data_IF_287587183957
#
_entry.id   IF_287587183957
#
_cell.length_a   1.000
_cell.length_b   1.000
_cell.length_c   1.000
_cell.angle_alpha   90.00
_cell.angle_beta   90.00
_cell.angle_gamma   90.00
#
_symmetry.space_group_name_H-M   'P 1'
#
loop_
_entity.id
_entity.type
_entity.pdbx_description
1 polymer ?
#
# COMPACT_ATOMS: atom_id res chain seq x y z
N UNK A 1 -7.88 -16.58 9.06
CA UNK A 1 -8.96 -15.98 8.83
C UNK A 1 -8.08 -15.40 7.57
N UNK A 2 -9.26 -14.71 6.49
CA UNK A 2 -8.43 -14.10 5.60
C UNK A 2 -8.99 -12.88 5.36
N UNK A 3 -8.23 -11.58 5.86
CA UNK A 3 -8.27 -10.07 6.37
C UNK A 3 -8.65 -9.86 4.96
N UNK A 4 -9.42 -8.56 5.17
CA UNK A 4 -9.22 -7.65 3.89
C UNK A 4 -8.71 -7.52 3.18
N UNK A 5 -9.03 -7.87 1.73
CA UNK A 5 -7.59 -7.39 0.44
C UNK A 5 -7.31 -5.86 0.23
N UNK A 6 -6.49 -5.76 -0.10
CA UNK A 6 -6.01 -4.38 0.12
C UNK A 6 -6.44 -3.66 -1.24
N UNK A 7 -6.26 -2.37 -1.41
CA UNK A 7 -6.26 -1.41 -2.78
C UNK A 7 -4.83 -0.76 -2.41
N UNK A 8 -3.82 -0.66 -3.06
CA UNK A 8 -2.50 -0.12 -3.07
C UNK A 8 -2.04 0.39 -3.89
N UNK A 9 -2.22 1.91 -3.70
CA UNK A 9 -1.25 3.06 -4.37
C UNK A 9 0.15 2.83 -4.13
N UNK A 10 1.31 3.24 -5.37
CA UNK A 10 2.25 3.15 -5.47
C UNK A 10 2.85 4.41 -6.00
N UNK A 11 3.90 5.29 -5.38
CA UNK A 11 4.24 6.13 -5.92
C UNK A 11 5.96 6.17 -5.85
N UNK A 12 6.19 6.89 -6.85
CA UNK A 12 7.84 7.04 -6.74
C UNK A 12 8.25 8.65 -6.65
N UNK A 13 8.58 8.99 -5.04
CA UNK A 13 9.42 10.02 -4.86
C UNK A 13 11.15 10.28 -5.53
N UNK A 14 11.13 11.81 -6.05
CA UNK A 14 12.13 12.35 -6.53
C UNK A 14 12.19 13.77 -6.47
N UNK A 15 13.41 14.35 -5.99
CA UNK A 15 13.12 15.96 -5.55
C UNK A 15 11.81 16.24 -4.32
N UNK A 16 11.53 15.56 -3.66
CA UNK A 16 9.90 15.65 -3.11
C UNK A 16 8.74 15.82 -4.03
N UNK A 17 9.20 15.62 -4.79
CA UNK A 17 7.64 15.51 -6.02
C UNK A 17 7.12 13.96 -6.20
N UNK A 18 6.38 13.53 -6.21
CA UNK A 18 6.00 12.27 -6.85
C UNK A 18 6.31 12.40 -8.67
N UNK A 19 6.89 11.33 -9.00
CA UNK A 19 6.93 11.11 -10.42
C UNK A 19 6.26 10.15 -10.94
N UNK A 20 6.13 9.57 -12.27
CA UNK A 20 5.25 8.46 -12.59
C UNK A 20 5.95 7.39 -12.40
N UNK A 21 6.91 7.08 -12.51
CA UNK A 21 7.89 5.85 -12.10
C UNK A 21 9.13 5.87 -12.30
N UNK A 22 9.94 5.04 -12.17
CA UNK A 22 11.45 5.04 -11.85
C UNK A 22 12.12 4.79 -13.72
N UNK A 23 11.67 4.88 -14.80
CA UNK A 23 11.88 5.51 -16.05
C UNK A 23 11.17 5.95 -16.55
N UNK A 24 10.13 6.83 -15.75
CA UNK A 24 9.28 8.00 -16.63
C UNK A 24 9.28 9.39 -15.04
N UNK A 25 10.57 10.21 -15.21
CA UNK A 25 10.21 10.99 -14.66
C UNK A 25 9.07 12.37 -14.62
N UNK A 26 8.35 12.38 -15.24
CA UNK A 26 7.28 12.98 -15.73
C UNK A 26 6.34 13.49 -14.23
N UNK A 27 6.94 14.91 -13.65
CA UNK A 27 6.01 14.83 -12.28
C UNK A 27 4.85 14.93 -12.25
N UNK A 28 3.91 14.26 -10.94
CA UNK A 28 2.41 13.86 -10.85
C UNK A 28 2.19 14.59 -10.14
N UNK A 29 2.86 15.66 -9.39
CA UNK A 29 2.50 16.85 -8.31
C UNK A 29 3.32 16.29 -7.01
N UNK A 30 2.81 16.85 -6.02
CA UNK A 30 3.36 17.22 -4.65
C UNK A 30 3.17 16.19 -3.79
N UNK A 31 4.07 15.05 -3.77
CA UNK A 31 3.83 13.88 -2.89
C UNK A 31 2.70 14.05 -1.43
N UNK A 32 3.08 15.05 -1.03
CA UNK A 32 2.36 15.34 0.52
C UNK A 32 0.76 14.93 0.01
N UNK A 33 -0.14 16.16 -0.90
CA UNK A 33 -0.61 16.51 -1.70
C UNK A 33 -1.95 14.71 -2.10
N UNK A 34 -0.77 14.22 -2.55
CA UNK A 34 -1.71 12.66 -3.52
C UNK A 34 -1.61 11.84 -2.41
N UNK A 35 -0.30 12.05 -1.40
CA UNK A 35 -1.07 10.91 0.06
C UNK A 35 -1.82 11.54 0.38
N UNK A 36 -2.05 12.59 0.89
CA UNK A 36 -3.52 12.92 1.15
C UNK A 36 -4.86 12.75 0.73
N UNK A 37 -4.96 12.96 -0.75
CA UNK A 37 -5.93 12.37 -1.36
C UNK A 37 -6.10 10.76 -1.38
N UNK A 38 -5.15 10.21 -1.59
CA UNK A 38 -5.14 8.85 -1.15
C UNK A 38 -5.73 7.86 0.08
N UNK A 39 -5.47 8.99 1.02
CA UNK A 39 -5.74 9.07 2.25
C UNK A 39 -7.48 9.49 2.35
N UNK A 40 -7.63 10.02 1.66
CA UNK A 40 -9.17 10.90 1.12
C UNK A 40 -10.04 9.82 0.68
N UNK A 41 -9.25 8.77 -0.45
CA UNK A 41 -10.23 8.66 -1.38
C UNK A 41 -10.70 6.87 -0.90
N UNK A 42 -10.26 6.43 0.35
CA UNK A 42 -10.54 4.85 -0.04
C UNK A 42 -9.47 3.61 0.07
N UNK A 43 -7.98 4.47 -0.58
CA UNK A 43 -6.87 3.63 -0.23
C UNK A 43 -6.64 2.96 0.62
N UNK A 44 -5.89 1.38 0.83
CA UNK A 44 -5.63 0.76 2.07
C UNK A 44 -3.89 1.23 2.42
N UNK A 45 -3.43 1.13 1.87
CA UNK A 45 -2.09 1.27 1.56
C UNK A 45 -1.10 2.06 0.89
N UNK A 46 -0.38 2.76 1.15
CA UNK A 46 0.51 3.21 0.13
C UNK A 46 1.79 2.49 -0.13
N UNK A 47 2.60 2.66 -0.77
CA UNK A 47 3.67 2.07 -1.24
C UNK A 47 4.68 3.26 -1.65
N UNK A 48 5.55 3.85 -1.33
CA UNK A 48 6.76 4.84 -1.42
C UNK A 48 8.33 4.12 -2.11
N UNK A 49 8.28 4.45 -3.31
CA UNK A 49 9.64 4.21 -3.70
C UNK A 49 10.74 5.43 -3.73
N UNK A 50 11.58 5.58 -2.90
CA UNK A 50 12.42 6.43 -3.24
C UNK A 50 13.64 6.50 -4.38
N UNK A 51 13.61 7.50 -4.82
CA UNK A 51 14.52 7.55 -6.44
C UNK A 51 15.42 8.25 -6.30
N UNK A 52 15.84 9.10 -4.74
CA UNK A 52 17.20 9.53 -4.60
C UNK A 52 18.37 8.88 -5.59
N UNK A 53 19.19 9.70 -6.01
CA UNK A 53 20.27 9.54 -6.14
C UNK A 53 21.92 9.68 -5.47
N UNK A 54 21.62 10.67 -4.82
CA UNK A 54 22.69 11.06 -3.32
C UNK A 54 22.16 11.21 -2.16
N UNK A 55 23.05 10.57 -1.29
CA UNK A 55 22.42 10.59 0.20
C UNK A 55 21.90 11.72 1.14
N UNK A 56 21.89 12.96 0.24
CA UNK A 56 21.58 14.30 0.59
C UNK A 56 19.99 14.06 0.53
N UNK A 57 19.41 13.44 -0.41
CA UNK A 57 18.57 13.79 -1.56
C UNK A 57 17.71 12.39 -0.46
N UNK A 58 18.65 11.49 -0.53
CA UNK A 58 17.68 10.28 0.24
C UNK A 58 17.33 10.72 1.73
N UNK A 59 18.28 11.24 2.33
CA UNK A 59 17.58 12.32 3.18
C UNK A 59 16.44 13.06 3.44
N UNK A 60 16.65 13.49 2.62
CA UNK A 60 15.29 14.58 2.55
C UNK A 60 13.75 13.05 2.43
N UNK A 61 13.92 12.67 1.32
CA UNK A 61 12.91 12.03 0.94
C UNK A 61 12.31 11.06 2.23
N UNK A 62 13.36 10.91 3.15
CA UNK A 62 13.39 9.79 4.30
C UNK A 62 12.03 11.19 5.28
N UNK A 63 13.14 12.39 5.59
CA UNK A 63 11.53 13.18 5.89
C UNK A 63 10.39 13.55 5.74
N UNK A 64 10.25 13.81 4.00
CA UNK A 64 9.24 13.90 3.47
C UNK A 64 8.36 12.62 4.04
N UNK A 65 8.89 11.44 3.90
CA UNK A 65 7.94 10.26 4.23
C UNK A 65 7.40 10.27 5.67
N UNK A 66 8.53 10.52 6.40
CA UNK A 66 7.76 10.96 8.12
C UNK A 66 6.92 12.08 8.15
N UNK A 67 6.95 13.51 7.33
CA UNK A 67 5.85 14.17 7.35
C UNK A 67 4.85 14.05 6.78
N UNK A 68 4.66 13.16 5.49
CA UNK A 68 3.10 11.49 5.26
C UNK A 68 2.77 11.20 6.47
N UNK A 69 3.48 10.38 7.08
CA UNK A 69 3.30 9.53 8.32
C UNK A 69 2.59 10.16 9.24
N UNK A 70 3.14 11.28 9.55
CA UNK A 70 2.43 11.91 10.23
C UNK A 70 0.81 12.57 10.44
N UNK A 71 0.58 13.18 9.33
CA UNK A 71 -1.02 13.50 8.83
C UNK A 71 -1.73 12.74 7.61
N UNK A 72 -1.37 11.49 7.34
CA UNK A 72 -2.19 10.25 7.28
C UNK A 72 -2.59 9.86 7.86
N UNK A 73 -3.85 8.38 7.94
CA UNK A 73 -3.84 7.33 8.89
C UNK A 73 -3.99 6.37 8.15
N UNK A 74 -3.76 6.31 7.17
CA UNK A 74 -3.35 4.71 5.65
C UNK A 74 -1.67 4.33 6.41
N UNK A 75 -1.84 3.26 6.27
CA UNK A 75 -0.64 2.60 6.30
C UNK A 75 0.38 3.28 5.32
N UNK A 76 1.43 3.25 5.04
CA UNK A 76 2.68 3.76 4.37
C UNK A 76 3.91 2.71 4.45
N UNK A 77 4.05 2.09 3.49
CA UNK A 77 5.80 1.28 3.38
C UNK A 77 6.31 1.92 2.53
N UNK A 78 7.50 1.52 2.50
CA UNK A 78 9.16 2.65 1.99
C UNK A 78 9.76 1.65 1.10
N UNK A 79 10.15 2.02 0.30
CA UNK A 79 11.49 1.54 -0.87
C UNK A 79 12.50 2.20 -1.26
N UNK A 80 13.60 1.48 -2.29
CA UNK A 80 14.37 2.36 -2.68
C UNK A 80 15.46 2.96 -1.77
N UNK A 81 16.89 2.76 -2.89
CA UNK A 81 18.29 3.41 -1.97
C UNK A 81 18.67 2.44 -0.24
N UNK A 82 18.02 1.28 -0.31
CA UNK A 82 18.17 0.58 1.17
C UNK A 82 19.49 -0.03 0.97
N UNK A 83 20.20 0.94 1.86
CA UNK A 83 22.10 0.15 1.14
C UNK A 83 22.32 -0.39 2.49
N UNK A 84 22.07 -0.04 4.08
CA UNK A 84 22.54 0.01 5.48
C UNK A 84 20.79 -0.11 6.08
N UNK A 85 21.76 -1.06 7.36
CA UNK A 85 20.38 -1.12 8.19
C UNK A 85 19.96 -0.09 8.81
N UNK A 86 20.89 1.51 8.88
CA UNK A 86 20.65 2.60 9.36
C UNK A 86 19.38 3.24 8.22
N UNK A 87 19.50 2.45 7.22
CA UNK A 87 17.90 3.04 5.93
C UNK A 87 17.23 2.73 6.68
N UNK A 88 17.10 1.24 6.99
CA UNK A 88 15.89 0.58 7.18
C UNK A 88 15.54 1.39 8.60
N UNK A 89 16.44 1.22 9.70
CA UNK A 89 15.99 1.99 11.15
C UNK A 89 15.31 3.21 10.83
N UNK A 90 16.06 4.32 9.84
CA UNK A 90 15.45 5.81 9.67
C UNK A 90 13.99 5.43 8.84
N UNK A 91 13.43 4.35 8.59
CA UNK A 91 12.55 4.53 7.43
C UNK A 91 11.34 3.84 8.67
N UNK A 92 11.41 3.17 9.56
CA UNK A 92 10.81 2.43 10.41
C UNK A 92 10.48 3.28 11.54
N UNK A 93 11.45 4.46 11.67
CA UNK A 93 11.22 4.97 13.15
C UNK A 93 10.33 6.82 12.03
N UNK A 94 10.74 7.00 10.67
CA UNK A 94 9.49 7.72 10.31
C UNK A 94 8.24 6.81 9.85
N UNK A 95 7.71 6.20 10.55
CA UNK A 95 6.47 5.52 11.03
C UNK A 95 5.60 4.69 10.03
N UNK A 96 6.76 4.04 9.29
CA UNK A 96 6.95 3.48 7.76
C UNK A 96 6.57 1.73 8.62
N UNK A 97 5.07 1.36 8.12
CA UNK A 97 4.70 -0.08 8.33
C UNK A 97 5.68 -1.01 8.11
N UNK A 98 5.94 -1.20 7.31
CA UNK A 98 7.13 -2.10 6.40
C UNK A 98 7.88 -1.48 5.22
N UNK A 99 9.56 -2.16 4.96
CA UNK A 99 10.14 -1.57 4.61
C UNK A 99 10.53 -2.74 3.06
N UNK A 100 10.35 -2.32 1.87
CA UNK A 100 11.01 -2.99 0.45
C UNK A 100 12.08 -3.01 0.65
N UNK A 101 12.71 -4.19 0.27
CA UNK A 101 13.43 -4.68 -0.35
C UNK A 101 13.50 -4.51 -2.00
N UNK A 102 14.54 -4.93 -2.84
CA UNK A 102 14.10 -5.52 -4.11
C UNK A 102 15.41 -6.47 -4.41
N UNK A 103 14.54 -7.22 -4.89
CA UNK A 103 14.98 -8.91 -5.38
C UNK A 103 16.11 -8.81 -6.59
N UNK A 104 17.13 -8.13 -7.19
CA UNK A 104 17.42 -7.40 -7.80
C UNK A 104 19.32 -7.99 -8.10
N UNK A 105 19.57 -7.79 -6.25
CA UNK A 105 20.72 -8.08 -5.83
C UNK A 105 20.85 -8.79 -4.73
N UNK A 106 21.45 -9.70 -4.98
CA UNK A 106 21.71 -10.48 -4.21
C UNK A 106 22.76 -10.03 -2.20
N UNK A 107 22.93 -9.17 -2.26
CA UNK A 107 23.27 -8.07 -0.87
C UNK A 107 21.63 -7.53 -0.34
N UNK A 108 20.99 -7.39 -1.13
CA UNK A 108 19.52 -7.33 -0.51
C UNK A 108 19.11 -8.22 -0.14
N UNK A 109 19.25 -9.40 0.05
CA UNK A 109 18.96 -10.41 0.55
C UNK A 109 19.51 -10.46 2.04
N UNK A 110 20.84 -10.57 2.10
CA UNK A 110 21.88 -10.57 3.48
C UNK A 110 21.49 -9.37 3.92
N UNK A 111 21.15 -8.15 3.99
CA UNK A 111 20.70 -7.06 4.07
C UNK A 111 19.03 -6.96 5.01
N UNK A 112 18.32 -7.19 4.23
CA UNK A 112 17.10 -7.96 4.65
C UNK A 112 17.37 -9.32 5.79
N UNK A 113 17.82 -9.99 5.63
CA UNK A 113 18.13 -11.19 6.86
C UNK A 113 18.47 -10.92 8.06
N UNK A 114 19.35 -9.60 7.73
CA UNK A 114 19.72 -8.70 9.07
C UNK A 114 18.96 -7.87 9.65
N UNK A 115 17.55 -7.21 8.94
CA UNK A 115 17.11 -6.12 9.06
C UNK A 115 15.70 -7.18 9.76
N UNK A 116 15.11 -8.50 9.25
CA UNK A 116 14.56 -9.10 9.73
C UNK A 116 14.65 -9.84 10.90
N UNK A 117 15.83 -9.99 11.57
CA UNK A 117 16.39 -10.55 12.77
C UNK A 117 16.56 -9.29 13.73
N UNK A 118 16.16 -7.97 13.42
CA UNK A 118 16.59 -6.75 14.15
C UNK A 118 15.13 -5.92 14.72
N UNK A 119 14.28 -6.14 13.85
CA UNK A 119 13.39 -5.09 13.67
C UNK A 119 12.05 -6.41 13.43
N UNK A 120 12.54 -7.68 12.92
CA UNK A 120 10.80 -8.17 12.75
C UNK A 120 10.78 -8.26 11.48
N UNK A 121 10.07 -9.78 11.33
CA UNK A 121 9.97 -10.17 9.58
C UNK A 121 8.96 -9.68 9.85
N UNK A 122 7.61 -8.89 9.99
CA UNK A 122 6.20 -7.93 9.87
C UNK A 122 6.63 -7.05 9.06
N UNK A 123 8.62 -6.52 9.52
CA UNK A 123 8.50 -5.31 8.79
C UNK A 123 9.16 -5.32 7.48
N UNK A 124 9.54 -6.53 7.19
CA UNK A 124 10.19 -6.52 5.79
C UNK A 124 8.95 -7.14 4.77
N UNK A 125 9.31 -6.15 3.48
CA UNK A 125 8.76 -6.68 2.18
C UNK A 125 9.82 -7.12 1.11
N UNK A 126 9.67 -7.96 0.01
CA UNK A 126 10.73 -8.10 -1.12
C UNK A 126 9.37 -7.56 -2.26
N UNK A 127 10.43 -6.51 -3.35
CA UNK A 127 9.75 -6.48 -4.58
C UNK A 127 10.40 -7.67 -5.15
N UNK A 128 9.30 -7.91 -6.53
CA UNK A 128 9.92 -9.09 -6.96
C UNK A 128 9.21 -9.00 -8.52
N UNK A 129 9.98 -9.25 -9.62
CA UNK A 129 9.49 -9.38 -11.06
C UNK A 129 9.74 -10.40 -11.90
N UNK A 130 10.55 -11.00 -11.28
CA UNK A 130 11.37 -12.64 -12.18
C UNK A 130 11.54 -13.85 -11.01
N UNK A 131 10.34 -15.09 -11.26
CA UNK A 131 10.48 -16.12 -10.63
C UNK A 131 11.51 -16.83 -10.13
N UNK A 132 12.28 -17.04 -11.04
CA UNK A 132 13.78 -17.16 -10.84
C UNK A 132 14.56 -17.18 -9.89
N UNK A 133 14.69 -15.72 -8.99
CA UNK A 133 14.69 -15.52 -7.85
C UNK A 133 14.02 -16.10 -6.68
N UNK A 134 12.99 -16.55 -6.62
CA UNK A 134 12.24 -17.00 -5.67
C UNK A 134 12.73 -18.62 -5.62
N UNK A 135 12.60 -19.10 -7.17
CA UNK A 135 13.52 -20.43 -7.09
C UNK A 135 14.60 -20.54 -6.40
N UNK A 136 15.31 -19.49 -6.48
CA UNK A 136 16.33 -19.81 -6.13
C UNK A 136 16.85 -19.82 -4.60
N UNK A 137 15.97 -19.28 -3.95
CA UNK A 137 16.38 -18.34 -2.22
C UNK A 137 15.02 -18.52 -1.79
N UNK A 138 13.97 -19.82 -1.64
CA UNK A 138 12.49 -19.94 -1.37
C UNK A 138 12.92 -20.08 0.02
N UNK A 139 13.68 -20.63 0.46
CA UNK A 139 13.68 -21.02 2.18
C UNK A 139 13.99 -19.87 3.00
N UNK A 140 14.76 -18.91 2.65
CA UNK A 140 15.13 -17.43 2.68
C UNK A 140 14.06 -16.45 2.77
N UNK A 141 13.45 -16.76 1.30
CA UNK A 141 12.15 -15.77 1.00
C UNK A 141 11.00 -16.18 2.41
N UNK A 142 10.65 -16.99 2.60
CA UNK A 142 10.29 -17.73 3.31
C UNK A 142 9.96 -17.22 4.60
N UNK A 143 11.63 -17.44 5.17
CA UNK A 143 11.97 -16.75 6.54
C UNK A 143 12.00 -15.14 6.76
N UNK A 144 12.41 -14.73 5.82
CA UNK A 144 12.71 -13.45 5.97
C UNK A 144 11.58 -12.33 5.68
N UNK A 145 10.94 -12.67 4.75
CA UNK A 145 9.98 -11.83 3.90
C UNK A 145 8.00 -11.90 4.96
N UNK A 146 7.72 -10.79 5.14
CA UNK A 146 5.86 -10.95 5.86
C UNK A 146 5.61 -10.93 4.54
N UNK A 147 5.97 -10.37 3.55
CA UNK A 147 4.65 -10.04 1.97
C UNK A 147 5.61 -9.86 0.69
N UNK A 148 5.35 -10.25 -0.32
CA UNK A 148 5.74 -10.08 -1.52
C UNK A 148 4.78 -8.89 -2.22
N UNK A 149 5.69 -8.04 -2.93
CA UNK A 149 5.56 -7.45 -3.98
C UNK A 149 5.76 -7.51 -5.43
N UNK A 150 4.84 -8.13 -6.11
CA UNK A 150 4.95 -8.74 -7.35
C UNK A 150 4.30 -7.90 -8.59
N UNK A 151 5.94 -7.37 -8.99
CA UNK A 151 5.78 -5.99 -10.38
C UNK A 151 5.33 -7.15 -11.60
N UNK A 152 5.09 -8.02 -11.89
CA UNK A 152 4.69 -8.92 -12.82
C UNK A 152 3.54 -9.93 -12.44
N UNK A 153 2.39 -9.68 -13.16
CA UNK A 153 0.90 -10.21 -12.81
C UNK A 153 1.78 -11.82 -13.60
N UNK A 154 2.79 -11.63 -14.73
CA UNK A 154 3.00 -13.25 -14.89
C UNK A 154 3.24 -14.43 -14.60
N UNK A 155 3.66 -14.44 -13.80
CA UNK A 155 4.72 -15.25 -12.56
C UNK A 155 3.78 -15.65 -11.25
N UNK A 156 2.88 -14.95 -11.43
CA UNK A 156 1.96 -15.54 -10.07
C UNK A 156 1.49 -16.95 -9.89
N UNK A 157 1.14 -17.42 -10.87
CA UNK A 157 0.85 -19.07 -10.99
C UNK A 157 1.82 -20.42 -10.21
N UNK A 158 3.26 -19.39 -11.52
CA UNK A 158 4.56 -20.06 -10.84
C UNK A 158 5.09 -19.78 -9.29
N UNK A 159 4.66 -18.30 -9.04
CA UNK A 159 4.65 -18.20 -7.33
C UNK A 159 4.44 -19.12 -6.35
N UNK A 160 3.00 -19.19 -6.28
CA UNK A 160 1.96 -19.83 -5.60
C UNK A 160 2.36 -21.37 -5.45
N UNK A 161 2.95 -22.05 -6.62
CA UNK A 161 3.31 -23.16 -6.60
C UNK A 161 4.99 -23.49 -5.68
N UNK A 162 5.61 -22.33 -5.66
CA UNK A 162 7.08 -21.92 -5.02
C UNK A 162 7.13 -21.58 -3.38
N UNK A 163 6.18 -20.74 -3.19
CA UNK A 163 6.02 -20.10 -2.29
C UNK A 163 4.62 -19.98 -1.35
N UNK A 164 4.13 -19.94 0.07
CA UNK A 164 3.01 -19.96 0.31
C UNK A 164 2.91 -18.35 1.43
N UNK A 165 4.60 -17.59 0.92
CA UNK A 165 4.24 -15.81 1.82
C UNK A 165 3.37 -15.33 0.55
N UNK A 166 2.58 -14.31 1.66
CA UNK A 166 1.52 -13.75 1.22
C UNK A 166 2.10 -12.54 -0.11
N UNK A 167 1.45 -12.61 -0.65
CA UNK A 167 1.84 -11.18 -1.60
C UNK A 167 0.52 -10.12 -2.58
N UNK A 168 1.20 -9.19 -2.47
CA UNK A 168 0.15 -7.96 -3.78
C UNK A 168 0.57 -7.77 -4.96
N UNK A 169 -0.23 -7.80 -5.68
CA UNK A 169 0.64 -8.21 -7.15
C UNK A 169 0.22 -6.02 -8.20
N UNK A 170 0.96 -6.26 -8.91
CA UNK A 170 0.93 -4.96 -9.57
C UNK A 170 0.11 -5.20 -10.96
N UNK A 171 -1.06 -4.71 -10.98
CA UNK A 171 -1.96 -4.75 -12.34
C UNK A 171 -1.58 -3.86 -13.59
N UNK A 172 -0.95 -3.84 -14.46
CA UNK A 172 -0.81 -3.16 -15.62
C UNK A 172 -1.61 -2.17 -16.23
N UNK A 173 -3.08 -2.84 -15.95
CA UNK A 173 -4.33 -2.68 -16.76
C UNK A 173 -5.16 -2.52 -15.94
N UNK A 174 -6.14 -2.01 -15.92
CA UNK A 174 -8.11 -2.09 -15.50
C UNK A 174 -8.61 -3.19 -16.47
N UNK A 175 -8.83 -4.27 -15.69
CA UNK A 175 -10.04 -5.43 -16.35
C UNK A 175 -10.39 -5.50 -14.83
N UNK A 176 -11.58 -5.36 -14.81
CA UNK A 176 -12.71 -6.45 -13.88
C UNK A 176 -12.71 -7.60 -13.79
N UNK A 177 -12.55 -8.12 -14.75
CA UNK A 177 -12.73 -9.48 -14.63
C UNK A 177 -11.59 -10.46 -14.18
N UNK A 178 -10.65 -9.90 -14.47
CA UNK A 178 -9.03 -10.03 -13.98
C UNK A 178 -8.97 -9.68 -12.95
N UNK A 179 -9.37 -8.42 -12.60
CA UNK A 179 -9.08 -7.71 -11.28
C UNK A 179 -9.62 -8.67 -9.85
N UNK A 180 -11.27 -9.27 -10.36
CA UNK A 180 -11.93 -10.05 -9.82
C UNK A 180 -11.55 -12.03 -9.36
N UNK A 181 -10.96 -12.33 -10.34
CA UNK A 181 -10.06 -13.79 -10.73
C UNK A 181 -8.97 -13.56 -9.52
N UNK A 182 -8.12 -12.77 -9.80
CA UNK A 182 -6.47 -12.20 -9.20
C UNK A 182 -7.09 -12.29 -7.73
N UNK A 183 -8.41 -11.72 -7.44
CA UNK A 183 -8.24 -11.36 -6.14
C UNK A 183 -9.14 -12.11 -5.29
N UNK A 184 -9.76 -13.17 -6.15
CA UNK A 184 -10.22 -14.78 -5.19
C UNK A 184 -8.60 -15.62 -4.68
N UNK A 185 -7.67 -15.34 -5.01
CA UNK A 185 -6.36 -15.96 -4.74
C UNK A 185 -6.45 -15.72 -3.35
N UNK A 186 -5.69 -17.13 -2.66
CA UNK A 186 -6.15 -17.20 -1.18
C UNK A 186 -4.75 -16.69 -0.57
N UNK A 187 -3.83 -16.45 -0.97
CA UNK A 187 -2.38 -16.04 -0.74
C UNK A 187 -2.29 -14.40 -1.40
N UNK A 188 -3.00 -13.69 -2.42
CA UNK A 188 -3.06 -12.76 -2.40
C UNK A 188 -3.50 -11.72 -1.39
N UNK A 189 -2.86 -10.76 -0.97
CA UNK A 189 -3.33 -9.23 -0.09
C UNK A 189 -4.03 -8.18 -0.45
N UNK A 190 -3.55 -7.75 -2.20
CA UNK A 190 -4.37 -7.01 -2.78
C UNK A 190 -3.11 -6.57 -3.62
N UNK A 191 -4.40 -5.71 -4.37
CA UNK A 191 -3.35 -5.03 -5.88
C UNK A 191 -2.95 -3.79 -5.81
N UNK A 192 -2.04 -3.24 -6.75
CA UNK A 192 -1.61 -2.23 -6.84
C UNK A 192 -2.06 -2.22 -8.59
N UNK A 193 -1.73 -0.80 -8.92
CA UNK A 193 -1.39 -0.48 -10.15
C UNK A 193 -1.34 0.98 -10.86
N UNK A 194 -1.57 1.32 -11.94
CA UNK A 194 -1.29 2.87 -12.66
C UNK A 194 -3.05 3.62 -12.26
N UNK A 195 -3.85 2.49 -12.87
CA UNK A 195 -5.15 2.94 -12.48
C UNK A 195 -5.85 2.78 -10.98
N UNK A 196 -5.00 2.59 -10.01
CA UNK A 196 -5.47 2.65 -8.27
C UNK A 196 -4.74 4.31 -8.18
N UNK A 197 -3.87 4.35 -9.14
CA UNK A 197 -2.58 5.53 -8.76
C UNK A 197 -3.42 7.27 -9.22
N UNK A 198 -4.55 6.76 -10.17
CA UNK A 198 -4.94 8.19 -10.74
C UNK A 198 -6.08 8.88 -9.81
N UNK A 199 -6.07 9.82 -9.09
CA UNK A 199 -6.45 10.02 -8.59
C UNK A 199 -8.46 10.41 -8.71
N UNK A 200 -8.49 10.53 -10.14
CA UNK A 200 -9.46 10.66 -10.43
C UNK A 200 -10.58 9.35 -10.78
N UNK A 201 -10.21 8.13 -10.19
CA UNK A 201 -10.55 6.92 -10.46
C UNK A 201 -11.39 7.36 -8.96
N UNK A 202 -12.49 6.21 -9.18
CA UNK A 202 -14.13 6.01 -7.85
C UNK A 202 -13.18 4.45 -6.93
N UNK A 203 -12.41 4.37 -6.06
CA UNK A 203 -11.56 3.51 -5.45
C UNK A 203 -12.95 2.80 -4.62
N UNK A 204 -13.84 3.83 -4.07
CA UNK A 204 -14.70 3.06 -3.29
C UNK A 204 -15.88 2.45 -3.93
N UNK A 205 -15.91 2.88 -5.53
CA UNK A 205 -16.80 2.58 -6.69
C UNK A 205 -15.96 1.29 -7.30
N UNK A 206 -14.61 0.95 -7.41
CA UNK A 206 -13.82 -0.10 -7.32
C UNK A 206 -14.14 -1.38 -6.26
N UNK A 207 -14.07 -0.76 -4.63
CA UNK A 207 -14.11 -1.75 -3.77
C UNK A 207 -16.02 -2.22 -3.91
N UNK A 208 -16.55 -1.12 -3.92
CA UNK A 208 -18.05 -1.98 -4.23
C UNK A 208 -18.17 -3.01 -5.17
N UNK A 209 -18.23 -3.09 -6.43
CA UNK A 209 -17.69 -4.06 -7.14
C UNK A 209 -16.81 -4.87 -7.15
N UNK A 210 -15.75 -5.22 -6.42
CA UNK A 210 -14.69 -5.93 -5.69
C UNK A 210 -15.61 -6.79 -4.64
N UNK A 211 -16.58 -6.41 -3.98
CA UNK A 211 -17.64 -6.99 -3.07
C UNK A 211 -18.88 -7.77 -3.69
N UNK A 212 -19.27 -6.99 -4.28
CA UNK A 212 -20.53 -7.52 -5.50
C UNK A 212 -19.80 -8.67 -5.97
N UNK A 213 -18.58 -8.74 -6.58
CA UNK A 213 -17.47 -10.13 -7.01
C UNK A 213 -17.31 -11.23 -6.15
N UNK A 214 -17.88 -10.59 -4.44
CA UNK A 214 -17.82 -11.86 -3.25
C UNK A 214 -15.95 -11.59 -2.98
N UNK A 215 -15.40 -10.28 -3.13
CA UNK A 215 -14.15 -10.16 -2.54
C UNK A 215 -14.08 -9.42 -1.28
N UNK A 216 -13.44 -10.10 -0.56
CA UNK A 216 -13.39 -9.06 1.35
C UNK A 216 -12.68 -8.28 0.92
N UNK A 217 -13.40 -6.63 0.42
CA UNK A 217 -12.33 -5.36 0.70
C UNK A 217 -13.28 -4.78 1.90
N UNK A 218 -12.33 -3.88 2.82
CA UNK A 218 -12.81 -2.43 3.53
C UNK A 218 -13.72 -1.53 2.62
N UNK A 219 -15.28 -2.23 2.50
CA UNK A 219 -15.54 -0.50 1.52
C UNK A 219 -16.60 0.31 2.77
N UNK A 220 -16.34 0.32 3.75
CA UNK A 220 -17.25 1.27 5.04
C UNK A 220 -18.36 1.03 5.21
N UNK A 221 -18.36 -0.20 4.76
CA UNK A 221 -20.28 -0.57 5.05
C UNK A 221 -20.29 -0.19 6.70
N UNK A 222 -21.77 0.81 6.90
CA UNK A 222 -21.84 1.20 8.04
C UNK A 222 -22.40 -0.19 8.79
N UNK A 223 -22.11 0.01 10.10
CA UNK A 223 -22.74 -1.10 11.06
C UNK A 223 -23.98 -0.73 11.53
N UNK A 224 -24.85 0.56 11.30
CA UNK A 224 -26.03 0.68 11.48
C UNK A 224 -26.72 1.11 10.89
N UNK A 225 -28.17 0.79 10.69
CA UNK A 225 -29.67 0.65 9.63
C UNK A 225 -29.99 1.69 10.53
N UNK A 226 -30.88 2.36 8.89
CA UNK A 226 -31.49 3.32 9.56
C UNK A 226 -32.77 2.58 10.44
N UNK A 227 -33.41 1.67 9.95
CA UNK A 227 -34.33 0.79 11.31
C UNK A 227 -33.76 1.12 12.63
N UNK A 228 -32.40 1.21 13.06
CA UNK A 228 -31.87 1.20 14.11
C UNK A 228 -31.77 2.91 15.25
N UNK A 229 -32.43 3.29 14.57
CA UNK A 229 -32.01 5.12 14.61
C UNK A 229 -33.86 5.39 14.83
N UNK A 230 -33.46 6.20 16.48
CA UNK A 230 -35.15 6.60 16.95
C UNK A 230 -35.18 7.94 16.21
N UNK A 231 -36.21 8.20 15.66
CA UNK A 231 -36.53 9.32 14.81
C UNK A 231 -37.08 10.10 15.48
N UNK A 232 -37.55 11.44 15.25
CA UNK A 232 -38.55 12.69 15.85
C UNK A 232 -40.10 12.45 14.93
N UNK A 233 -40.59 13.34 15.42
CA UNK A 233 -42.23 13.56 14.86
C UNK A 233 -42.28 13.57 13.08
N UNK A 234 -40.99 14.72 12.42
CA UNK A 234 -40.84 14.36 11.19
C UNK A 234 -39.82 14.03 10.59
N UNK A 235 -40.07 12.27 10.97
CA UNK A 235 -39.05 11.21 10.89
C UNK A 235 -38.09 11.74 10.74
N UNK A 236 -37.08 12.40 11.14
CA UNK A 236 -35.59 13.09 10.89
C UNK A 236 -34.88 12.83 11.96
N UNK A 237 -33.68 12.27 12.13
CA UNK A 237 -32.59 12.43 13.29
C UNK A 237 -31.72 13.61 13.14
N UNK A 238 -30.98 13.67 14.01
CA UNK A 238 -30.00 15.23 14.14
C UNK A 238 -28.92 14.63 14.19
N UNK A 239 -27.98 15.30 13.06
CA UNK A 239 -26.91 14.93 12.41
C UNK A 239 -25.59 16.24 12.81
N UNK A 240 -24.61 15.28 13.61
CA UNK A 240 -23.47 16.49 13.74
C UNK A 240 -22.49 15.74 13.00
N UNK A 241 -21.86 16.94 12.16
CA UNK A 241 -20.85 16.42 11.61
C UNK A 241 -19.65 17.36 11.72
N UNK A 242 -18.55 16.59 12.22
CA UNK A 242 -17.12 16.59 12.61
C UNK A 242 -16.20 16.22 11.98
N UNK A 243 -15.08 16.65 12.12
CA UNK A 243 -13.72 16.93 11.05
C UNK A 243 -12.94 15.45 12.02
N UNK A 244 -12.79 14.68 11.35
CA UNK A 244 -12.07 13.49 12.38
C UNK A 244 -10.94 13.81 12.89
N UNK A 245 -9.88 14.78 12.38
CA UNK A 245 -8.56 14.91 12.45
C UNK A 245 -8.47 15.30 13.92
N UNK A 246 -9.53 16.44 13.89
CA UNK A 246 -9.22 18.00 15.31
C UNK A 246 -10.47 17.66 16.24
N UNK A 247 -11.18 17.17 15.47
CA UNK A 247 -13.16 16.93 16.42
C UNK A 247 -13.65 18.42 16.45
N UNK A 248 -13.44 19.35 15.02
CA UNK A 248 -14.22 20.23 15.24
C UNK A 248 -15.50 19.94 15.05
N UNK A 249 -16.59 20.33 15.28
CA UNK A 249 -17.93 20.40 14.78
C UNK A 249 -18.13 21.32 13.44
N UNK A 250 -18.10 20.77 12.50
CA UNK A 250 -18.12 21.68 11.17
C UNK A 250 -20.03 22.02 11.03
N UNK A 251 -21.01 21.25 11.31
CA UNK A 251 -22.21 21.36 11.18
C UNK A 251 -23.50 19.91 11.85
N UNK A 252 -24.26 21.15 12.29
CA UNK A 252 -25.62 20.14 12.73
C UNK A 252 -26.61 20.88 11.63
N UNK A 253 -27.16 19.40 11.66
CA UNK A 253 -28.07 19.16 10.69
C UNK A 253 -29.50 17.85 10.99
N UNK A 254 -30.48 18.22 10.54
CA UNK A 254 -31.77 16.94 11.09
C UNK A 254 -31.91 16.33 9.52
#
# INVERSE_FOLDING_TARGET
MTGFKNIVATLYLKNGQAVKSASDMTVMGDVYNLCQLYNDSGIDKIIIFDLSTDDDEHEKNIHTIENINRNIDIKVCAGGNINRIEDVKKLLYAGCLQVIFNATKDSSLELANVASEKFGKDKILLSISNVDYIFKHQEEIEDTFHELLVLNIDIIDALENLTSTPYVVYMPQFDMDKIIDVMKRETLRGIAGEFINDPENDIMALKTKLSDGGILVDNFTPDLKWSDLKLNSDGMVPVIVQDYRNEQVLMLAY
#
